data_IF_491291516258
#
_entry.id   IF_491291516258
#
_cell.length_a   1.000
_cell.length_b   1.000
_cell.length_c   1.000
_cell.angle_alpha   90.00
_cell.angle_beta   90.00
_cell.angle_gamma   90.00
#
_symmetry.space_group_name_H-M   'P 1'
#
loop_
_entity.id
_entity.type
_entity.pdbx_description
1 polymer ?
#
# COMPACT_ATOMS: atom_id res chain seq x y z
N UNK A 1 11.85 -0.13 -25.47
CA UNK A 1 11.08 -1.06 -25.09
C UNK A 1 10.95 0.29 -24.00
N UNK A 2 10.64 1.29 -23.78
CA UNK A 2 10.12 2.21 -22.88
C UNK A 2 8.52 2.30 -23.00
N UNK A 3 7.57 1.85 -23.20
CA UNK A 3 6.46 1.86 -23.60
C UNK A 3 5.19 1.64 -23.31
N UNK A 4 5.20 0.77 -22.29
CA UNK A 4 4.07 0.80 -21.67
C UNK A 4 3.70 1.71 -20.14
N UNK A 5 5.00 1.23 -19.36
CA UNK A 5 5.30 1.81 -18.04
C UNK A 5 5.01 3.81 -18.63
N UNK A 6 5.70 3.99 -18.93
CA UNK A 6 5.56 5.65 -19.81
C UNK A 6 4.09 6.14 -19.83
N UNK A 7 3.25 5.21 -20.55
CA UNK A 7 1.76 5.73 -21.46
C UNK A 7 1.31 5.54 -20.30
N UNK A 8 1.52 4.72 -19.06
CA UNK A 8 0.53 4.54 -17.81
C UNK A 8 1.00 5.98 -16.99
N UNK A 9 2.16 5.85 -16.79
CA UNK A 9 2.46 7.53 -15.91
C UNK A 9 1.71 8.50 -17.15
N UNK A 10 1.81 8.87 -18.25
CA UNK A 10 1.12 10.09 -18.99
C UNK A 10 -0.27 9.86 -18.91
N UNK A 11 -0.84 9.30 -18.22
CA UNK A 11 -2.15 8.79 -18.52
C UNK A 11 -2.92 9.17 -17.26
N UNK A 12 -1.79 8.83 -15.96
CA UNK A 12 -2.90 9.64 -14.75
C UNK A 12 -1.94 10.88 -14.58
N UNK A 13 -0.92 11.28 -15.45
CA UNK A 13 -0.72 12.60 -15.53
C UNK A 13 -1.90 13.46 -16.32
N UNK A 14 -2.19 12.75 -16.90
CA UNK A 14 -3.72 13.50 -17.80
C UNK A 14 -5.19 13.39 -16.95
N UNK A 15 -5.27 12.34 -16.61
CA UNK A 15 -6.25 11.78 -15.77
C UNK A 15 -6.81 13.12 -14.80
N UNK A 16 -5.82 13.04 -13.80
CA UNK A 16 -6.03 13.25 -12.39
C UNK A 16 -5.89 14.73 -12.16
N UNK A 17 -4.61 15.44 -13.33
CA UNK A 17 -4.31 16.77 -13.87
C UNK A 17 -2.84 16.65 -12.59
N UNK A 18 -2.05 15.98 -12.27
CA UNK A 18 -1.46 15.49 -11.21
C UNK A 18 0.38 15.82 -12.06
N UNK A 19 1.29 16.51 -11.48
CA UNK A 19 2.50 16.52 -12.28
C UNK A 19 3.61 15.89 -12.35
N UNK A 20 4.75 15.64 -13.10
CA UNK A 20 5.32 14.62 -12.86
C UNK A 20 5.92 14.35 -11.51
N UNK A 21 6.48 15.19 -11.15
CA UNK A 21 6.67 14.91 -9.24
C UNK A 21 5.85 14.57 -7.98
N UNK A 22 4.81 14.89 -8.80
CA UNK A 22 3.69 13.98 -7.94
C UNK A 22 3.43 12.51 -8.47
N UNK A 23 3.74 11.94 -9.78
CA UNK A 23 3.26 10.94 -10.16
C UNK A 23 4.88 10.15 -9.85
N UNK A 24 5.85 10.82 -9.57
CA UNK A 24 7.23 9.81 -9.06
C UNK A 24 7.13 10.01 -8.04
N UNK A 25 6.60 11.03 -7.16
CA UNK A 25 6.58 10.99 -5.21
C UNK A 25 5.89 10.22 -4.72
N UNK A 26 4.40 10.21 -5.19
CA UNK A 26 3.22 9.79 -4.69
C UNK A 26 2.69 8.50 -5.18
N UNK A 27 2.65 7.89 -6.24
CA UNK A 27 2.22 6.90 -6.82
C UNK A 27 3.59 6.22 -6.96
N UNK A 28 3.34 4.55 -6.65
CA UNK A 28 4.16 3.84 -6.87
C UNK A 28 3.56 2.43 -7.98
N UNK A 29 5.01 2.39 -9.06
CA UNK A 29 4.60 1.22 -9.93
C UNK A 29 5.52 -0.06 -9.39
N UNK A 30 4.40 -1.03 -9.61
CA UNK A 30 5.49 -2.23 -9.62
C UNK A 30 4.62 -3.44 -11.08
N UNK A 31 5.87 -4.09 -10.86
CA UNK A 31 5.03 -5.12 -11.69
C UNK A 31 4.56 -6.85 -10.77
N UNK A 32 3.74 -7.16 -11.46
CA UNK A 32 3.63 -8.50 -10.79
C UNK A 32 4.27 -9.79 -11.72
N UNK A 33 3.82 -11.22 -11.07
CA UNK A 33 5.35 -12.12 -11.44
C UNK A 33 4.88 -12.66 -13.42
N UNK A 34 3.21 -12.14 -12.97
CA UNK A 34 2.72 -12.43 -14.71
C UNK A 34 2.87 -11.04 -15.76
N UNK A 35 4.10 -10.03 -15.04
CA UNK A 35 4.25 -8.69 -15.68
C UNK A 35 3.63 -7.65 -15.97
N UNK A 36 2.20 -7.83 -15.10
CA UNK A 36 1.03 -6.96 -15.00
C UNK A 36 1.35 -5.82 -14.19
N UNK A 37 1.13 -4.49 -14.90
CA UNK A 37 1.52 -3.29 -13.58
C UNK A 37 0.41 -2.71 -12.82
N UNK A 38 0.59 -2.92 -11.91
CA UNK A 38 0.10 -1.92 -11.06
C UNK A 38 0.47 -0.68 -10.01
N UNK A 39 -0.57 -0.11 -10.23
CA UNK A 39 0.00 1.30 -9.02
C UNK A 39 -0.64 1.92 -7.71
N UNK A 40 0.30 1.45 -6.91
CA UNK A 40 -0.37 2.15 -5.79
C UNK A 40 -0.37 3.69 -5.48
N UNK A 41 -1.62 3.63 -4.94
CA UNK A 41 -1.84 5.69 -4.89
C UNK A 41 -2.37 5.85 -3.49
N UNK A 42 -1.80 6.83 -2.68
CA UNK A 42 -2.39 7.44 -1.95
C UNK A 42 -3.65 8.42 -1.84
N UNK A 43 -4.82 8.33 -1.27
CA UNK A 43 -5.91 9.07 -1.64
C UNK A 43 -6.19 9.89 -0.08
N UNK A 44 -5.62 11.31 0.41
CA UNK A 44 -5.92 11.89 1.49
C UNK A 44 -7.34 12.27 1.73
N UNK A 45 -7.53 11.95 2.71
CA UNK A 45 -9.48 12.63 3.31
C UNK A 45 -9.08 13.50 4.52
N UNK A 46 -9.53 15.04 3.92
CA UNK A 46 -9.41 15.86 5.06
C UNK A 46 -10.25 15.34 6.62
N UNK A 47 -10.93 14.83 6.48
CA UNK A 47 -11.88 14.42 7.55
C UNK A 47 -11.82 13.08 8.61
N UNK A 48 -11.20 12.04 7.87
CA UNK A 48 -11.30 10.34 7.71
C UNK A 48 -9.78 9.85 8.04
N UNK A 49 -9.94 8.93 7.75
CA UNK A 49 -8.65 7.57 7.97
C UNK A 49 -8.56 7.87 6.70
N UNK A 50 -6.83 8.24 6.41
CA UNK A 50 -6.32 8.18 4.95
C UNK A 50 -5.85 6.45 4.25
N UNK A 51 -6.34 6.11 2.62
CA UNK A 51 -6.39 5.29 2.17
C UNK A 51 -5.27 4.78 0.70
N UNK A 52 -4.92 4.13 1.26
CA UNK A 52 -3.81 4.01 0.24
C UNK A 52 -4.35 2.72 -0.98
N UNK A 53 -4.22 3.31 -2.24
CA UNK A 53 -5.10 1.79 -2.81
C UNK A 53 -4.23 1.03 -4.02
N UNK A 54 -4.62 -0.11 -4.37
CA UNK A 54 -3.68 -0.66 -4.91
C UNK A 54 -4.67 -0.77 -6.52
N UNK A 55 -4.43 -0.01 -8.09
CA UNK A 55 -4.95 -0.35 -9.14
C UNK A 55 -4.63 -1.15 -9.85
N UNK A 56 -5.25 -2.22 -11.03
CA UNK A 56 -4.97 -3.04 -12.15
C UNK A 56 -4.76 -1.77 -13.33
N UNK A 57 -3.19 -1.30 -13.21
CA UNK A 57 -2.32 -0.42 -13.99
C UNK A 57 -2.68 -0.17 -15.17
N UNK A 58 -3.49 -1.61 -15.94
CA UNK A 58 -3.69 -1.69 -17.41
C UNK A 58 -5.08 -1.31 -17.82
N UNK A 59 -6.02 -1.51 -16.51
CA UNK A 59 -7.21 -0.80 -16.77
C UNK A 59 -7.14 1.03 -16.32
N UNK A 60 -6.60 1.75 -16.72
CA UNK A 60 -6.34 2.63 -16.60
C UNK A 60 -7.69 3.29 -17.68
N UNK A 61 -7.94 2.77 -18.70
CA UNK A 61 -9.09 3.55 -19.39
C UNK A 61 -10.23 2.96 -19.07
N UNK A 62 -10.95 2.61 -18.27
CA UNK A 62 -12.01 2.07 -17.44
C UNK A 62 -12.55 2.77 -16.84
N UNK A 63 -13.74 3.95 -16.83
CA UNK A 63 -14.01 4.94 -16.18
C UNK A 63 -14.37 4.24 -14.44
N UNK A 64 -14.60 3.15 -14.84
CA UNK A 64 -14.58 2.44 -13.35
C UNK A 64 -13.63 1.77 -13.17
N UNK A 65 -12.10 1.60 -12.71
CA UNK A 65 -11.01 0.87 -12.54
C UNK A 65 -11.64 0.93 -10.41
N UNK A 66 -12.21 -0.13 -10.85
CA UNK A 66 -12.22 -0.41 -9.40
C UNK A 66 -10.94 -0.53 -8.49
N UNK A 67 -10.62 -0.08 -7.14
CA UNK A 67 -9.47 -0.78 -6.52
C UNK A 67 -9.66 -2.18 -6.59
N UNK A 68 -8.48 -2.34 -6.17
CA UNK A 68 -8.12 -3.83 -5.92
C UNK A 68 -8.45 -4.14 -4.47
N UNK A 69 -7.34 -3.46 -4.04
CA UNK A 69 -7.50 -3.81 -2.18
C UNK A 69 -6.27 -2.51 -1.53
N UNK A 70 -7.00 -1.87 -0.82
CA UNK A 70 -6.98 -0.87 0.15
C UNK A 70 -6.39 -1.02 1.39
N UNK A 71 -4.96 -0.35 2.19
CA UNK A 71 -4.84 0.14 3.26
C UNK A 71 -5.36 1.41 3.95
N UNK A 72 -6.41 1.33 4.87
CA UNK A 72 -6.38 2.78 5.55
C UNK A 72 -5.49 2.46 6.48
N UNK A 73 -5.11 4.08 6.67
CA UNK A 73 -3.93 4.34 8.06
C UNK A 73 -4.00 5.80 8.19
N UNK A 74 -3.42 6.04 9.65
CA UNK A 74 -3.10 8.06 9.45
C UNK A 74 -2.32 8.06 9.92
N UNK A 75 -1.17 8.84 9.51
CA UNK A 75 -0.15 9.55 9.56
C UNK A 75 0.14 9.68 11.37
N UNK A 76 0.97 9.26 12.32
CA UNK A 76 1.07 9.29 13.45
C UNK A 76 1.48 11.01 13.41
N UNK A 77 1.52 11.58 14.99
CA UNK A 77 1.75 12.91 15.47
C UNK A 77 2.83 13.40 14.99
N UNK A 78 4.67 12.26 15.20
CA UNK A 78 5.79 12.22 14.99
C UNK A 78 6.49 12.67 13.34
N UNK A 79 5.03 12.41 12.23
CA UNK A 79 5.02 12.34 11.20
C UNK A 79 6.48 11.59 10.27
N UNK A 80 6.45 10.45 11.28
CA UNK A 80 7.15 9.24 10.96
C UNK A 80 7.11 7.92 11.17
N UNK A 81 5.94 8.06 11.62
CA UNK A 81 5.14 6.49 11.65
C UNK A 81 3.38 6.75 10.84
N UNK A 82 3.24 5.50 10.44
CA UNK A 82 2.12 5.40 9.65
C UNK A 82 0.94 4.18 10.60
N UNK A 83 -0.27 4.94 10.86
CA UNK A 83 -0.76 3.73 11.55
C UNK A 83 -1.90 3.12 11.06
N UNK A 84 -1.61 1.36 10.67
CA UNK A 84 -2.43 0.98 9.64
C UNK A 84 -3.65 0.71 10.61
N UNK A 85 -4.92 1.07 9.85
CA UNK A 85 -6.13 0.47 10.67
C UNK A 85 -6.64 -0.33 10.75
N UNK A 86 -6.57 -0.58 8.85
CA UNK A 86 -7.58 -1.85 8.08
C UNK A 86 -6.45 -2.42 6.62
N UNK A 87 -6.52 -3.42 6.47
CA UNK A 87 -6.30 -3.83 5.11
C UNK A 87 -7.39 -4.47 4.67
N UNK A 88 -7.75 -4.41 3.41
CA UNK A 88 -8.75 -5.14 2.95
C UNK A 88 -8.88 -5.03 1.56
N UNK A 89 -9.69 -6.50 0.96
CA UNK A 89 -10.04 -6.37 -0.79
C UNK A 89 -10.86 -5.24 -1.38
N UNK A 90 -10.88 -4.89 -1.65
CA UNK A 90 -11.96 -4.21 -2.26
C UNK A 90 -12.84 -4.90 -3.57
N UNK A 91 -11.74 -5.35 -4.62
CA UNK A 91 -12.36 -6.75 -4.98
C UNK A 91 -11.85 -7.77 -4.57
N UNK A 92 -13.35 -8.69 -4.29
CA UNK A 92 -12.82 -10.51 -3.67
C UNK A 92 -12.14 -11.01 -4.65
N UNK A 93 -12.38 -10.97 -6.06
CA UNK A 93 -11.59 -11.84 -7.14
C UNK A 93 -10.41 -11.92 -7.16
N UNK A 94 -9.74 -11.32 -6.39
CA UNK A 94 -7.93 -10.31 -6.11
C UNK A 94 -7.48 -11.37 -4.93
N UNK A 95 -8.73 -12.22 -4.07
CA UNK A 95 -8.32 -12.86 -2.80
C UNK A 95 -7.25 -14.18 -3.33
N UNK A 96 -6.11 -14.67 -3.01
CA UNK A 96 -5.18 -15.37 -3.19
C UNK A 96 -4.48 -15.49 -4.11
N UNK A 97 -4.34 -14.07 -4.74
CA UNK A 97 -3.26 -14.23 -6.12
C UNK A 97 -2.05 -13.37 -5.80
N UNK A 98 -1.52 -12.83 -4.33
CA UNK A 98 -0.52 -12.05 -3.56
C UNK A 98 -0.92 -10.24 -3.78
N UNK A 99 -2.17 -10.17 -4.06
CA UNK A 99 -2.20 -8.53 -4.38
C UNK A 99 -1.98 -8.02 -2.98
N UNK A 100 -2.56 -8.53 -1.80
CA UNK A 100 -2.40 -8.04 -0.77
C UNK A 100 -0.80 -7.87 -0.29
N UNK A 101 0.08 -9.02 -0.52
CA UNK A 101 1.47 -8.84 -0.16
C UNK A 101 2.09 -7.66 -1.73
N UNK A 102 1.46 -7.83 -2.49
CA UNK A 102 1.98 -6.25 -3.63
C UNK A 102 1.56 -4.83 -3.26
N UNK A 103 0.08 -4.58 -2.64
CA UNK A 103 -0.21 -3.83 -1.71
C UNK A 103 0.97 -3.34 -0.29
N UNK A 104 0.70 -3.85 0.41
CA UNK A 104 1.81 -3.57 1.40
C UNK A 104 3.19 -3.49 1.28
N UNK A 105 4.15 -3.96 -0.01
CA UNK A 105 5.20 -3.58 -0.55
C UNK A 105 5.06 -2.20 -1.19
N UNK A 106 4.22 -1.61 -1.98
CA UNK A 106 3.94 -0.49 -2.69
C UNK A 106 3.92 0.55 -1.55
N UNK A 107 2.87 0.06 -0.13
CA UNK A 107 3.19 0.96 0.92
C UNK A 107 3.81 1.58 1.68
N UNK A 108 4.53 0.50 2.12
CA UNK A 108 5.96 0.41 2.60
C UNK A 108 7.24 1.43 1.63
N UNK A 109 6.98 1.15 -0.08
CA UNK A 109 7.73 2.20 -0.88
C UNK A 109 7.38 3.77 -0.44
N UNK A 110 6.19 3.84 -0.77
CA UNK A 110 5.31 5.19 -0.62
C UNK A 110 5.64 5.59 1.00
N UNK A 111 6.05 4.88 1.67
CA UNK A 111 6.34 5.42 3.34
C UNK A 111 7.72 5.97 3.21
N UNK A 112 8.20 5.28 2.73
CA UNK A 112 9.80 5.46 2.80
C UNK A 112 10.18 6.25 1.99
N UNK A 113 9.09 6.50 0.67
CA UNK A 113 9.54 8.04 -0.17
C UNK A 113 8.90 9.26 0.46
N UNK A 114 8.26 8.92 1.49
CA UNK A 114 7.81 10.18 2.35
C UNK A 114 8.50 10.13 3.97
N UNK A 115 9.53 10.08 3.89
CA UNK A 115 10.25 9.64 5.28
C UNK A 115 9.61 9.18 6.49
N UNK A 116 8.75 8.39 6.57
CA UNK A 116 7.70 7.41 7.47
C UNK A 116 9.05 6.21 7.57
N UNK A 117 9.07 6.04 9.21
CA UNK A 117 10.15 4.85 8.78
C UNK A 117 9.45 3.76 9.99
N UNK A 118 8.05 3.73 10.40
CA UNK A 118 7.84 3.53 11.53
C UNK A 118 5.92 2.77 10.45
N UNK A 119 5.52 1.40 10.64
CA UNK A 119 4.42 0.89 10.52
C UNK A 119 3.81 0.15 12.10
N UNK A 120 2.66 0.56 12.47
CA UNK A 120 1.98 0.69 13.23
C UNK A 120 0.68 -0.32 13.57
N UNK A 121 -0.08 -0.44 13.88
CA UNK A 121 -1.43 -0.79 14.12
C UNK A 121 -1.72 -1.91 15.01
N UNK A 122 -3.53 -1.85 15.20
CA UNK A 122 -3.82 -2.55 15.95
C UNK A 122 -3.81 -4.19 14.99
N UNK A 123 -3.66 -5.00 15.88
CA UNK A 123 -4.08 -6.38 14.91
C UNK A 123 -5.23 -6.85 15.32
N UNK A 124 -6.19 -6.42 13.71
CA UNK A 124 -7.59 -7.34 13.84
C UNK A 124 -8.15 -7.85 13.14
N UNK A 125 -8.15 -9.25 13.38
CA UNK A 125 -8.25 -9.75 12.26
C UNK A 125 -9.78 -9.54 11.85
N UNK A 126 -9.86 -9.51 10.84
CA UNK A 126 -11.33 -9.29 9.93
C UNK A 126 -12.19 -10.46 9.88
N UNK A 127 -13.65 -10.08 10.48
CA UNK A 127 -14.63 -11.19 10.48
C UNK A 127 -14.12 -12.21 9.97
N UNK A 128 -13.86 -12.83 8.38
CA UNK A 128 -13.76 -13.43 7.49
C UNK A 128 -12.81 -14.38 7.61
N UNK A 129 -11.60 -13.94 8.22
CA UNK A 129 -10.27 -14.20 8.01
C UNK A 129 -10.08 -15.12 9.04
N UNK A 130 -9.53 -16.38 9.11
CA UNK A 130 -8.90 -16.93 10.34
C UNK A 130 -7.45 -15.96 11.88
N UNK A 131 -7.59 -15.49 12.50
CA UNK A 131 -7.01 -14.76 12.96
C UNK A 131 -5.12 -15.43 12.91
N UNK A 132 -5.20 -16.73 12.84
CA UNK A 132 -3.61 -17.06 12.71
C UNK A 132 -3.68 -17.22 11.05
N UNK A 133 -4.41 -16.85 10.16
CA UNK A 133 -3.96 -16.73 8.63
C UNK A 133 -3.06 -15.50 8.54
N UNK A 134 -3.74 -14.06 9.18
CA UNK A 134 -3.92 -12.80 9.14
C UNK A 134 -2.24 -12.51 10.31
N UNK A 135 -2.51 -13.16 10.64
CA UNK A 135 -0.72 -13.09 11.96
C UNK A 135 0.52 -13.52 10.66
N UNK A 136 0.22 -14.19 10.42
CA UNK A 136 1.12 -15.38 9.63
C UNK A 136 1.09 -14.68 8.70
N UNK A 137 0.42 -13.80 7.65
CA UNK A 137 0.64 -12.61 6.50
C UNK A 137 1.57 -11.59 7.06
N UNK A 138 1.24 -11.24 8.47
CA UNK A 138 1.98 -10.07 8.81
C UNK A 138 3.16 -10.26 8.79
N UNK A 139 3.62 -11.74 9.76
CA UNK A 139 4.71 -11.87 9.98
C UNK A 139 5.71 -12.32 9.08
N UNK A 140 5.16 -13.26 7.97
CA UNK A 140 5.33 -13.26 6.24
C UNK A 140 6.44 -11.75 6.13
N UNK A 141 5.27 -10.60 5.73
CA UNK A 141 5.48 -9.08 5.85
C UNK A 141 6.72 -8.57 6.61
N UNK A 142 7.12 -9.28 7.55
CA UNK A 142 8.09 -8.71 8.91
C UNK A 142 7.25 -8.14 9.77
N UNK A 143 6.59 -8.32 9.91
CA UNK A 143 5.49 -7.17 11.42
C UNK A 143 6.04 -8.19 12.25
N UNK A 144 6.90 -7.33 13.66
CA UNK A 144 6.45 -8.04 15.03
C UNK A 144 5.12 -7.67 15.52
N UNK A 145 4.87 -8.58 16.58
CA UNK A 145 3.70 -8.35 17.43
C UNK A 145 3.75 -8.24 18.80
N UNK A 146 3.24 -6.98 19.63
CA UNK A 146 2.95 -7.16 20.71
C UNK A 146 1.63 -6.95 21.52
N UNK A 147 2.04 -7.80 22.49
CA UNK A 147 0.33 -7.33 23.79
C UNK A 147 0.76 -6.69 24.77
N UNK A 148 -0.95 -6.00 24.90
CA UNK A 148 -0.46 -4.51 25.79
C UNK A 148 -1.95 -4.51 26.11
N UNK A 149 -2.24 -5.02 27.83
CA UNK A 149 -4.14 -4.89 28.30
C UNK A 149 -4.42 -5.75 27.59
N UNK A 150 -3.89 -6.93 27.27
CA UNK A 150 -4.74 -8.15 26.41
C UNK A 150 -4.93 -7.70 24.84
N UNK A 151 -4.14 -6.38 24.47
CA UNK A 151 -5.02 -6.40 22.79
C UNK A 151 -3.29 -6.45 22.34
N UNK A 152 -4.07 -6.62 21.06
CA UNK A 152 -2.44 -7.14 20.44
C UNK A 152 -2.27 -6.10 19.37
N UNK A 153 -0.92 -5.75 19.13
CA UNK A 153 -0.46 -4.79 17.74
C UNK A 153 0.22 -5.47 17.27
N UNK A 154 0.87 -4.41 15.74
CA UNK A 154 1.66 -5.13 15.32
C UNK A 154 2.41 -3.31 15.08
N UNK A 155 3.62 -3.95 14.60
CA UNK A 155 5.05 -3.00 14.11
C UNK A 155 5.95 -3.62 13.26
N UNK A 156 6.31 -2.51 12.50
CA UNK A 156 7.41 -2.49 11.58
C UNK A 156 8.12 -1.70 11.19
N UNK A 157 9.46 -1.58 11.34
CA UNK A 157 10.72 -0.61 10.86
C UNK A 157 10.90 -0.56 9.60
N UNK A 158 10.73 0.18 9.01
CA UNK A 158 11.54 0.27 7.43
C UNK A 158 12.56 0.59 7.74
N UNK A 159 13.24 -0.21 6.72
CA UNK A 159 14.95 0.68 6.60
C UNK A 159 14.82 1.61 5.29
N UNK A 160 15.82 2.73 5.54
CA UNK A 160 15.85 3.68 4.30
C UNK A 160 16.82 3.12 3.85
N UNK A 161 15.81 3.05 2.00
CA UNK A 161 17.02 2.67 0.78
C UNK A 161 18.10 3.33 0.62
N UNK A 162 17.97 5.03 1.32
CA UNK A 162 19.22 5.50 1.14
C UNK A 162 20.69 5.57 1.17
N UNK A 163 20.84 4.15 2.07
CA UNK A 163 21.40 3.56 2.63
C UNK A 163 22.28 2.48 2.04
N UNK A 164 21.76 1.55 0.79
CA UNK A 164 22.07 0.58 0.26
C UNK A 164 22.65 0.98 -1.49
N UNK A 165 23.64 1.98 -0.80
CA UNK A 165 24.72 1.47 -2.18
C UNK A 165 24.80 0.32 -2.39
N UNK A 166 24.77 -0.14 -3.51
CA UNK A 166 25.61 -1.20 -4.08
C UNK A 166 26.74 -0.41 -5.39
#
# INVERSE_FOLDING_TARGET
MGNKLDKIKQEYKNRYGLSQDEIENNLIFAKTKDEKIVVGMPFFNQSQDNSFYLFDGEKYMDLYNEPIAQIKFFIGKDNKSAYIRRLEFVNNNYKGKGYATMLMKCFEKYCQKNNIFSLEGEFIPLHNESPEKVRNYYKRNGFSFKKVNGQEYISKTLQDEKNLSI
#
